data_IF_809911107053
#
_entry.id   IF_809911107053
#
_cell.length_a   1.000
_cell.length_b   1.000
_cell.length_c   1.000
_cell.angle_alpha   90.00
_cell.angle_beta   90.00
_cell.angle_gamma   90.00
#
_symmetry.space_group_name_H-M   'P 1'
#
loop_
_entity.id
_entity.type
_entity.pdbx_description
1 polymer ?
#
# COMPACT_ATOMS: atom_id res chain seq x y z
N UNK A 1 -8.39 -14.96 -28.74
CA UNK A 1 -6.73 -13.74 -28.39
C UNK A 1 -6.97 -14.10 -27.22
N UNK A 2 -5.41 -14.83 -27.18
CA UNK A 2 -5.24 -15.05 -25.28
C UNK A 2 -4.22 -13.76 -25.21
N UNK A 3 -4.37 -12.94 -25.43
CA UNK A 3 -3.40 -11.44 -24.89
C UNK A 3 -4.71 -10.62 -24.64
N UNK A 4 -5.65 -10.36 -25.55
CA UNK A 4 -6.87 -9.25 -25.52
C UNK A 4 -6.48 -7.96 -25.40
N UNK A 5 -6.99 -7.35 -25.51
CA UNK A 5 -6.82 -5.71 -25.20
C UNK A 5 -6.70 -5.07 -23.91
N UNK A 6 -5.98 -4.14 -24.07
CA UNK A 6 -5.71 -2.90 -22.85
C UNK A 6 -7.32 -2.62 -22.39
N UNK A 7 -6.84 -2.47 -21.41
CA UNK A 7 -8.46 -2.65 -20.20
C UNK A 7 -9.80 -3.67 -20.37
N UNK A 8 -9.24 -5.22 -21.28
CA UNK A 8 -10.06 -5.63 -20.84
C UNK A 8 -9.49 -7.23 -20.01
N UNK A 9 -10.38 -8.51 -19.76
CA UNK A 9 -10.21 -9.51 -19.12
C UNK A 9 -9.20 -10.11 -20.25
N UNK A 10 -8.10 -10.84 -19.91
CA UNK A 10 -7.51 -11.05 -18.46
C UNK A 10 -6.21 -10.01 -17.97
N UNK A 11 -6.68 -9.14 -18.64
CA UNK A 11 -5.53 -7.60 -18.27
C UNK A 11 -4.55 -7.86 -18.59
N UNK A 12 -3.99 -8.66 -19.75
CA UNK A 12 -2.08 -9.22 -19.90
C UNK A 12 -1.59 -7.82 -20.61
N UNK A 13 -2.68 -6.71 -21.43
CA UNK A 13 -1.77 -5.61 -21.99
C UNK A 13 -2.15 -4.38 -20.87
N UNK A 14 -2.63 -4.56 -19.71
CA UNK A 14 -3.24 -3.97 -18.66
C UNK A 14 -4.15 -3.47 -18.27
N UNK A 15 -4.77 -2.52 -17.60
CA UNK A 15 -6.11 -2.59 -16.62
C UNK A 15 -6.75 -1.53 -17.41
N UNK A 16 -6.49 -0.49 -17.81
CA UNK A 16 -6.94 0.67 -18.52
C UNK A 16 -6.82 1.03 -20.07
N UNK A 17 -7.66 1.05 -20.87
CA UNK A 17 -8.08 1.08 -22.37
C UNK A 17 -7.17 2.04 -23.04
N UNK A 18 -6.40 3.01 -22.28
CA UNK A 18 -5.66 3.85 -22.75
C UNK A 18 -4.23 3.28 -22.40
N UNK A 19 -4.14 2.80 -21.31
CA UNK A 19 -3.10 2.46 -20.35
C UNK A 19 -2.29 4.07 -19.99
N UNK A 20 -1.09 4.45 -20.17
CA UNK A 20 -0.57 5.53 -19.90
C UNK A 20 -0.75 6.62 -21.07
N UNK A 21 -0.93 6.71 -22.05
CA UNK A 21 -1.47 7.44 -22.67
C UNK A 21 -2.30 8.26 -23.21
N UNK A 22 -3.33 8.48 -22.10
CA UNK A 22 -4.29 9.77 -21.72
C UNK A 22 -4.38 10.11 -20.17
N UNK A 23 -3.26 9.37 -19.58
CA UNK A 23 -2.93 10.06 -18.31
C UNK A 23 -1.46 9.33 -17.83
N UNK A 24 -0.53 9.92 -17.24
CA UNK A 24 0.92 9.09 -17.06
C UNK A 24 0.14 8.68 -15.83
N UNK A 25 1.76 7.77 -15.38
CA UNK A 25 1.38 6.94 -13.83
C UNK A 25 1.69 8.64 -12.69
N UNK A 26 1.10 8.25 -11.92
CA UNK A 26 1.94 9.18 -10.29
C UNK A 26 3.40 8.76 -9.90
N UNK A 27 4.49 9.41 -10.41
CA UNK A 27 5.95 9.29 -9.81
C UNK A 27 5.44 9.93 -8.34
N UNK A 28 6.03 8.88 -7.49
CA UNK A 28 6.14 9.22 -5.18
C UNK A 28 7.70 9.11 -5.34
N UNK A 29 8.28 10.06 -5.11
CA UNK A 29 9.68 9.78 -4.29
C UNK A 29 9.57 9.22 -2.52
N UNK A 30 10.00 8.26 -2.78
CA UNK A 30 10.12 7.28 -1.65
C UNK A 30 10.76 8.17 -0.34
N UNK A 31 10.64 8.84 0.56
CA UNK A 31 10.81 9.95 1.32
C UNK A 31 10.36 9.83 2.72
N UNK A 32 11.58 9.97 3.87
CA UNK A 32 11.32 9.96 4.92
C UNK A 32 12.83 10.08 5.84
N UNK A 33 12.82 11.27 6.59
CA UNK A 33 13.94 11.29 7.48
C UNK A 33 14.18 12.16 8.51
N UNK A 34 15.32 11.74 9.45
CA UNK A 34 15.17 12.90 10.71
C UNK A 34 13.89 12.90 11.61
N UNK A 35 13.67 14.11 11.57
CA UNK A 35 12.31 14.58 12.09
C UNK A 35 11.09 15.26 11.36
N UNK A 36 9.90 14.56 11.73
CA UNK A 36 8.64 15.15 10.94
C UNK A 36 9.01 16.22 9.96
N UNK A 37 9.00 17.41 10.63
CA UNK A 37 9.52 18.89 10.50
C UNK A 37 10.45 18.73 9.08
N UNK A 38 11.76 18.58 9.25
CA UNK A 38 12.98 17.71 8.14
C UNK A 38 12.18 17.18 6.58
N UNK A 39 11.47 16.23 7.08
CA UNK A 39 10.34 15.51 6.07
C UNK A 39 9.49 15.93 5.53
N UNK A 40 8.63 17.09 6.43
CA UNK A 40 7.58 18.40 5.68
C UNK A 40 8.38 18.70 4.82
N UNK A 41 9.77 19.85 5.10
CA UNK A 41 10.10 20.56 4.00
C UNK A 41 10.14 20.24 2.98
N UNK A 42 11.18 18.54 2.73
CA UNK A 42 11.49 17.51 1.59
C UNK A 42 10.09 17.45 0.83
N UNK A 43 9.16 17.34 1.11
CA UNK A 43 7.50 17.16 1.04
C UNK A 43 7.01 18.20 -0.16
N UNK A 44 6.96 19.60 0.56
CA UNK A 44 6.64 20.47 0.23
C UNK A 44 7.61 20.96 -0.86
N UNK A 45 8.80 20.77 -0.99
CA UNK A 45 9.55 21.01 -2.02
C UNK A 45 9.63 19.93 -3.03
N UNK A 46 9.22 18.58 -2.99
CA UNK A 46 8.85 17.90 -3.98
C UNK A 46 7.26 18.13 -4.56
N UNK A 47 6.52 18.49 -3.79
CA UNK A 47 5.26 19.44 -4.48
C UNK A 47 5.46 20.59 -5.25
N UNK A 48 6.09 21.17 -4.87
CA UNK A 48 6.55 22.46 -5.64
C UNK A 48 7.58 22.11 -6.33
N UNK A 49 8.12 21.21 -6.74
CA UNK A 49 8.75 20.19 -8.41
C UNK A 49 7.75 20.19 -8.87
N UNK A 50 6.16 20.02 -8.86
CA UNK A 50 5.52 19.43 -9.58
C UNK A 50 5.29 17.83 -9.18
N UNK A 51 5.65 17.62 -8.38
CA UNK A 51 4.76 15.45 -8.21
C UNK A 51 3.40 15.61 -7.13
N UNK A 52 2.59 14.71 -7.36
CA UNK A 52 1.52 14.83 -7.39
C UNK A 52 1.03 13.80 -6.27
N UNK A 53 1.85 13.30 -5.85
CA UNK A 53 1.56 12.00 -4.49
C UNK A 53 3.36 12.27 -4.06
N UNK A 54 3.14 11.86 -2.75
CA UNK A 54 4.16 11.42 -1.35
C UNK A 54 3.93 10.26 -1.21
N UNK A 55 5.18 9.42 -0.58
CA UNK A 55 5.30 8.22 -0.78
C UNK A 55 6.31 8.23 0.84
N UNK A 56 5.82 7.89 1.95
CA UNK A 56 6.29 7.84 2.95
C UNK A 56 7.20 6.95 4.13
N UNK A 57 8.66 7.05 3.63
CA UNK A 57 9.47 6.15 4.73
C UNK A 57 9.51 6.51 6.10
N UNK A 58 9.03 5.44 7.03
CA UNK A 58 8.95 5.47 8.51
C UNK A 58 10.45 4.90 9.11
N UNK A 59 10.69 5.37 9.84
CA UNK A 59 11.67 4.49 10.56
C UNK A 59 12.12 3.55 11.49
N UNK A 60 12.55 2.45 11.82
CA UNK A 60 12.54 1.40 12.02
C UNK A 60 11.71 1.40 13.62
N UNK A 61 11.99 2.02 14.71
CA UNK A 61 10.88 2.39 15.56
C UNK A 61 10.01 2.39 15.53
N UNK A 62 9.00 3.10 14.68
CA UNK A 62 7.83 3.69 14.05
C UNK A 62 7.38 2.32 13.48
N UNK A 63 7.98 1.48 12.62
CA UNK A 63 7.42 0.32 11.30
C UNK A 63 7.57 -1.20 12.47
N UNK A 64 7.88 -0.59 14.28
CA UNK A 64 7.90 -1.84 14.91
C UNK A 64 7.01 -1.38 16.01
N UNK A 65 6.47 -0.12 16.08
CA UNK A 65 5.44 0.13 16.88
C UNK A 65 6.22 0.73 18.36
N UNK A 66 7.14 0.93 18.26
CA UNK A 66 7.96 1.40 19.34
C UNK A 66 7.81 3.53 19.23
N UNK A 67 7.65 3.98 20.30
CA UNK A 67 7.70 5.21 20.40
C UNK A 67 9.38 5.52 20.33
N UNK A 68 9.59 6.99 20.17
CA UNK A 68 11.27 7.31 20.17
C UNK A 68 11.95 7.09 20.99
N UNK A 69 11.41 7.06 22.26
CA UNK A 69 12.09 7.56 23.56
C UNK A 69 12.24 5.90 24.36
N UNK A 70 11.76 5.05 23.20
CA UNK A 70 12.21 3.27 24.00
C UNK A 70 13.35 3.21 23.73
N UNK A 71 14.13 2.31 24.77
CA UNK A 71 14.95 2.06 24.99
C UNK A 71 16.02 0.67 23.65
N UNK A 72 14.76 0.41 23.08
CA UNK A 72 14.69 -0.09 21.61
C UNK A 72 15.33 0.22 20.65
N UNK A 73 14.42 1.95 20.83
CA UNK A 73 15.38 2.66 19.82
C UNK A 73 16.33 3.68 19.27
N UNK A 74 16.67 3.43 20.30
CA UNK A 74 18.17 3.91 20.73
C UNK A 74 19.60 3.89 18.97
N UNK A 75 19.74 5.00 18.52
CA UNK A 75 20.09 4.99 17.20
C UNK A 75 19.81 4.33 16.34
N UNK A 76 18.76 3.99 16.09
CA UNK A 76 17.62 4.22 15.05
C UNK A 76 16.34 4.85 14.35
N UNK A 77 16.41 5.75 15.45
CA UNK A 77 14.91 7.34 15.34
C UNK A 77 15.69 8.31 14.56
N UNK A 78 14.82 8.25 13.47
CA UNK A 78 14.95 9.11 12.13
C UNK A 78 15.69 8.62 11.44
N UNK A 79 16.58 7.73 11.16
CA UNK A 79 17.77 7.18 10.44
C UNK A 79 17.28 6.80 9.32
N UNK A 80 16.44 5.53 9.08
CA UNK A 80 16.02 5.41 7.39
C UNK A 80 14.37 5.90 7.29
N UNK A 81 14.22 6.58 8.27
CA UNK A 81 13.14 7.01 7.68
C UNK A 81 12.44 8.28 8.83
N UNK A 82 11.51 8.86 8.92
CA UNK A 82 10.65 9.86 9.53
C UNK A 82 10.12 9.22 10.83
N UNK A 83 10.90 9.29 11.90
CA UNK A 83 9.99 8.73 13.82
C UNK A 83 8.72 9.77 13.69
N UNK A 84 7.66 8.38 13.92
CA UNK A 84 5.91 9.30 14.07
C UNK A 84 5.88 8.57 15.57
N UNK A 85 5.81 8.96 16.71
CA UNK A 85 5.45 8.13 17.58
C UNK A 85 3.92 8.74 18.11
N UNK A 86 3.56 9.84 17.94
CA UNK A 86 2.43 10.59 18.37
C UNK A 86 1.78 11.25 17.46
N UNK A 87 0.42 11.96 18.03
CA UNK A 87 -0.29 12.74 16.58
C UNK A 87 0.16 14.04 16.20
N UNK A 88 0.90 14.80 17.22
CA UNK A 88 1.43 15.80 17.40
C UNK A 88 2.34 15.70 15.80
N UNK A 89 3.88 14.50 15.78
CA UNK A 89 4.06 14.01 14.69
C UNK A 89 3.76 14.18 13.81
N UNK A 90 2.58 13.81 13.34
CA UNK A 90 1.86 13.43 11.96
C UNK A 90 1.49 15.03 11.76
N UNK A 91 0.76 15.85 12.57
CA UNK A 91 0.97 17.04 12.52
C UNK A 91 1.86 18.13 11.99
N UNK A 92 2.75 17.40 12.28
CA UNK A 92 4.10 18.46 12.06
C UNK A 92 4.55 18.01 9.76
N UNK A 93 4.40 16.31 10.35
CA UNK A 93 4.80 15.88 8.76
C UNK A 93 3.58 16.87 7.93
N UNK A 94 2.63 16.52 7.82
CA UNK A 94 1.52 16.62 6.83
C UNK A 94 1.47 18.51 7.16
N UNK A 95 1.86 19.44 7.88
CA UNK A 95 1.43 20.75 7.95
C UNK A 95 1.87 21.47 6.59
N UNK A 96 0.70 22.20 6.33
CA UNK A 96 0.36 23.21 4.96
C UNK A 96 0.52 22.15 3.72
N UNK A 97 0.02 20.63 3.77
CA UNK A 97 0.04 19.72 2.86
C UNK A 97 -1.40 19.45 2.44
N UNK A 98 -2.09 20.30 1.39
CA UNK A 98 -3.46 19.85 1.04
C UNK A 98 -3.86 18.34 0.62
N UNK A 99 -4.29 17.69 1.63
CA UNK A 99 -4.67 16.43 1.81
C UNK A 99 -6.05 16.22 1.04
N UNK A 100 -6.65 16.83 0.70
CA UNK A 100 -7.86 16.84 -0.37
C UNK A 100 -7.64 16.75 -1.94
N UNK A 101 -6.17 16.86 -2.40
CA UNK A 101 -5.39 17.17 -3.65
C UNK A 101 -4.08 16.21 -3.92
N UNK A 102 -3.55 15.68 -2.78
CA UNK A 102 -2.41 15.03 -2.82
C UNK A 102 -2.86 14.08 -2.28
N UNK A 103 -2.05 13.15 -3.00
CA UNK A 103 -2.67 11.31 -2.55
C UNK A 103 -0.93 11.04 -1.87
N UNK A 104 -1.16 10.31 -0.48
CA UNK A 104 -0.04 9.77 0.22
C UNK A 104 -0.10 8.21 0.05
N UNK A 105 1.27 7.32 0.05
CA UNK A 105 1.36 6.15 0.15
C UNK A 105 2.40 6.03 1.62
N UNK A 106 1.63 5.07 2.52
CA UNK A 106 2.61 4.96 3.75
C UNK A 106 3.20 3.46 3.66
N UNK A 107 4.46 3.26 3.95
CA UNK A 107 4.99 2.18 3.84
C UNK A 107 5.04 1.55 5.12
N UNK A 108 3.91 1.00 5.34
CA UNK A 108 3.80 0.55 6.93
C UNK A 108 2.87 -0.44 7.30
N UNK A 109 3.15 -1.50 8.45
CA UNK A 109 2.18 -2.26 8.09
C UNK A 109 2.23 -2.97 9.47
N UNK A 110 2.88 -3.19 10.37
CA UNK A 110 2.38 -3.65 12.08
C UNK A 110 1.41 -2.61 12.50
N UNK A 111 2.08 -1.78 12.59
CA UNK A 111 1.18 -0.16 13.05
C UNK A 111 -0.23 0.41 12.53
N UNK A 112 0.22 0.03 11.30
CA UNK A 112 -0.73 0.91 9.87
C UNK A 112 -1.90 1.13 10.85
N UNK A 113 -2.88 0.52 11.32
CA UNK A 113 -3.88 1.27 11.99
C UNK A 113 -3.87 2.66 12.34
N UNK A 114 -2.52 2.70 13.42
CA UNK A 114 -2.22 3.83 14.01
C UNK A 114 -2.09 4.90 13.39
N UNK A 115 -1.41 4.72 12.04
CA UNK A 115 -0.45 5.83 11.73
C UNK A 115 -1.70 6.15 10.40
N UNK A 116 -2.47 5.09 10.20
CA UNK A 116 -3.81 5.87 9.33
C UNK A 116 -4.92 6.24 10.15
N UNK A 117 -5.07 5.90 11.57
CA UNK A 117 -5.80 6.66 12.37
C UNK A 117 -5.18 7.86 12.43
N UNK A 118 -3.96 8.72 12.12
CA UNK A 118 -3.25 9.91 12.80
C UNK A 118 -3.83 10.51 11.73
N UNK A 119 -3.25 10.35 10.31
CA UNK A 119 -3.53 10.41 8.90
C UNK A 119 -5.14 10.75 8.75
N UNK A 120 -5.91 10.21 9.11
CA UNK A 120 -7.47 10.76 8.90
C UNK A 120 -7.53 11.89 10.29
N UNK A 121 -7.22 12.10 11.46
CA UNK A 121 -7.60 13.10 12.20
C UNK A 121 -6.64 14.35 11.81
N UNK A 122 -5.32 14.12 11.68
CA UNK A 122 -5.01 15.29 11.08
C UNK A 122 -5.73 15.87 10.01
N UNK A 123 -6.00 15.06 8.90
CA UNK A 123 -6.77 15.40 7.50
C UNK A 123 -8.42 16.18 8.08
N UNK A 124 -9.21 15.31 8.99
CA UNK A 124 -9.95 16.21 9.61
C UNK A 124 -9.76 17.46 10.38
N UNK A 125 -9.16 17.82 11.08
CA UNK A 125 -8.24 18.72 11.44
C UNK A 125 -7.66 19.98 10.68
N UNK A 126 -7.42 19.61 9.41
CA UNK A 126 -7.23 20.59 8.52
C UNK A 126 -8.48 21.01 7.40
N UNK A 127 -9.75 20.28 8.16
CA UNK A 127 -11.33 20.29 7.10
C UNK A 127 -11.12 19.44 6.05
N UNK A 128 -10.57 18.63 5.84
CA UNK A 128 -10.75 17.65 4.86
C UNK A 128 -11.44 16.39 5.66
N UNK A 129 -13.04 15.99 4.63
CA UNK A 129 -13.43 15.15 5.23
C UNK A 129 -12.52 13.72 5.09
N UNK A 130 -12.86 12.67 5.62
CA UNK A 130 -11.99 10.77 5.28
C UNK A 130 -12.53 10.46 3.50
N UNK A 131 -14.21 10.63 3.46
CA UNK A 131 -14.12 10.67 1.91
C UNK A 131 -13.32 11.26 1.02
N UNK A 132 -12.65 12.30 1.02
CA UNK A 132 -11.60 13.07 0.43
C UNK A 132 -10.80 12.64 0.10
N UNK A 133 -9.90 12.04 1.35
CA UNK A 133 -8.40 11.80 1.04
C UNK A 133 -8.30 10.66 0.08
N UNK A 134 -7.12 10.77 0.02
CA UNK A 134 -6.87 9.86 -1.66
C UNK A 134 -5.44 9.16 -0.82
N UNK A 135 -5.70 7.62 -0.96
CA UNK A 135 -3.77 7.01 -0.81
C UNK A 135 -3.43 5.79 -1.06
N UNK A 136 -2.73 4.96 0.00
CA UNK A 136 -2.67 3.75 0.07
C UNK A 136 -1.56 3.40 1.58
N UNK A 137 -2.22 2.43 2.21
CA UNK A 137 -1.17 1.88 3.51
C UNK A 137 -0.77 0.82 2.72
N UNK A 138 0.76 0.28 3.17
CA UNK A 138 0.71 -1.22 2.41
C UNK A 138 0.25 -2.46 3.51
N UNK A 139 0.31 -2.06 4.78
CA UNK A 139 -1.26 -3.33 5.74
C UNK A 139 -1.00 -4.38 4.85
N UNK A 140 0.32 -5.19 4.34
CA UNK A 140 1.02 -6.34 4.15
C UNK A 140 1.75 -6.78 5.15
N UNK A 141 0.98 -7.47 5.82
CA UNK A 141 1.04 -8.35 7.40
C UNK A 141 2.28 -9.85 7.31
N UNK A 142 1.80 -10.15 5.84
CA UNK A 142 1.97 -11.74 5.76
C UNK A 142 3.68 -11.34 5.32
N UNK A 143 4.22 -10.86 4.40
CA UNK A 143 5.47 -11.41 3.87
C UNK A 143 6.15 -10.03 4.76
N UNK A 144 6.00 -9.48 6.48
CA UNK A 144 6.77 -9.26 7.26
C UNK A 144 7.12 -10.86 7.68
N UNK A 145 6.60 -12.02 8.30
CA UNK A 145 6.52 -13.13 8.65
C UNK A 145 7.60 -13.60 7.53
N UNK A 146 7.63 -13.61 6.17
CA UNK A 146 7.59 -14.24 5.69
C UNK A 146 9.61 -13.89 4.54
N UNK A 147 9.55 -12.66 4.66
CA UNK A 147 10.49 -11.88 4.08
C UNK A 147 11.27 -10.51 5.15
N UNK A 148 10.58 -10.03 5.47
CA UNK A 148 10.88 -8.43 6.17
C UNK A 148 11.33 -8.76 7.57
N UNK A 149 10.58 -9.32 8.85
CA UNK A 149 10.55 -9.29 10.07
C UNK A 149 10.27 -7.87 11.19
N UNK A 150 9.78 -6.58 10.19
CA UNK A 150 8.87 -6.24 10.84
C UNK A 150 6.99 -6.30 11.32
N UNK A 151 7.12 -7.48 12.10
CA UNK A 151 5.84 -7.37 13.11
C UNK A 151 5.66 -6.90 14.45
N UNK A 152 4.65 -7.11 14.81
CA UNK A 152 4.63 -6.40 16.38
C UNK A 152 3.43 -7.88 17.11
N UNK A 153 2.67 -8.08 15.79
CA UNK A 153 1.71 -9.29 16.30
C UNK A 153 1.64 -10.59 16.02
N UNK A 154 1.44 -11.89 16.87
CA UNK A 154 0.89 -12.87 15.90
C UNK A 154 0.15 -12.48 14.77
N UNK A 155 0.35 -13.94 13.33
CA UNK A 155 -0.47 -13.81 12.21
C UNK A 155 -1.99 -13.25 12.36
N UNK A 156 -2.59 -14.19 13.50
CA UNK A 156 -4.03 -14.37 13.51
C UNK A 156 -4.73 -13.00 14.07
N UNK A 157 -4.22 -12.39 14.93
CA UNK A 157 -4.28 -10.85 15.43
C UNK A 157 -4.05 -9.72 14.54
N UNK A 158 -2.75 -9.80 13.59
CA UNK A 158 -2.64 -9.06 12.43
C UNK A 158 -3.79 -9.33 11.24
N UNK A 159 -4.26 -10.55 10.89
CA UNK A 159 -5.17 -10.46 9.66
C UNK A 159 -6.12 -10.05 10.26
N UNK A 160 -6.60 -10.15 11.55
CA UNK A 160 -8.06 -9.28 11.81
C UNK A 160 -7.68 -7.61 12.04
N UNK A 161 -6.91 -7.16 12.30
CA UNK A 161 -6.66 -5.89 12.51
C UNK A 161 -6.29 -5.32 10.66
N UNK A 162 -6.25 -6.47 9.70
CA UNK A 162 -6.18 -5.82 8.63
C UNK A 162 -7.70 -5.72 7.55
N UNK A 163 -8.36 -6.90 8.74
CA UNK A 163 -9.71 -6.64 7.79
C UNK A 163 -10.59 -5.60 8.68
N UNK A 164 -10.18 -5.32 9.82
CA UNK A 164 -11.08 -4.40 10.74
C UNK A 164 -10.68 -2.63 9.47
N UNK A 165 -9.74 -2.66 8.96
CA UNK A 165 -9.21 -1.58 8.34
C UNK A 165 -10.03 -1.80 6.62
N UNK A 166 -9.63 -2.97 6.54
CA UNK A 166 -10.81 -2.75 5.35
C UNK A 166 -12.27 -2.51 5.17
N UNK A 167 -12.80 -2.81 6.59
CA UNK A 167 -14.19 -3.09 6.78
C UNK A 167 -14.36 -0.96 7.26
N UNK A 168 -13.80 -1.01 7.96
CA UNK A 168 -13.51 1.04 8.31
C UNK A 168 -13.35 1.87 6.94
N UNK A 169 -12.33 1.74 5.92
CA UNK A 169 -12.43 2.21 4.82
C UNK A 169 -13.16 1.96 4.02
N UNK A 170 -13.87 0.86 3.61
CA UNK A 170 -15.03 0.61 3.18
C UNK A 170 -16.78 1.51 3.54
N UNK A 171 -16.43 1.82 4.29
CA UNK A 171 -17.03 2.68 5.09
C UNK A 171 -16.62 3.99 4.99
N UNK A 172 -16.01 4.79 5.40
CA UNK A 172 -15.53 5.83 5.80
C UNK A 172 -14.49 6.94 5.02
N UNK A 173 -13.59 5.96 4.53
CA UNK A 173 -12.42 6.25 3.49
C UNK A 173 -12.49 5.15 2.02
N UNK A 174 -13.76 5.77 1.05
CA UNK A 174 -13.93 5.06 0.19
C UNK A 174 -12.92 4.99 -0.93
N UNK A 175 -11.98 6.22 -0.73
CA UNK A 175 -10.92 6.20 -1.81
C UNK A 175 -9.74 6.09 -1.50
N UNK A 176 -9.51 5.30 -0.11
CA UNK A 176 -8.02 4.82 -0.29
C UNK A 176 -7.63 3.00 -0.15
N UNK A 177 -6.54 2.87 -0.91
CA UNK A 177 -6.56 1.56 -1.18
C UNK A 177 -5.80 1.20 0.18
N UNK A 178 -6.55 0.37 0.91
CA UNK A 178 -6.19 -0.54 2.20
C UNK A 178 -5.26 -1.34 2.14
N UNK A 179 -4.88 -1.87 1.46
CA UNK A 179 -3.21 -2.94 1.08
C UNK A 179 -2.27 -2.43 -0.01
N UNK A 180 -1.59 -2.30 -0.02
CA UNK A 180 -0.88 -2.84 -1.56
C UNK A 180 0.25 -4.11 -0.95
N UNK A 181 -0.42 -5.73 -1.23
CA UNK A 181 0.23 -6.45 -1.10
C UNK A 181 1.63 -6.71 -1.86
N UNK A 182 3.10 -6.77 -1.07
CA UNK A 182 4.36 -6.73 -1.40
C UNK A 182 5.30 -8.15 -2.04
N UNK A 183 5.23 -8.04 -3.57
CA UNK A 183 5.80 -8.93 -3.99
C UNK A 183 7.27 -8.68 -3.81
N UNK A 184 7.74 -7.03 -3.66
CA UNK A 184 9.28 -6.55 -3.75
C UNK A 184 10.17 -7.05 -2.89
N UNK A 185 9.40 -7.35 -1.39
CA UNK A 185 10.10 -7.61 -0.31
C UNK A 185 10.86 -9.23 -0.12
N UNK A 186 10.01 -9.59 -0.77
CA UNK A 186 10.30 -10.93 -1.62
C UNK A 186 11.14 -11.69 -2.60
N UNK A 187 10.91 -10.66 -3.48
CA UNK A 187 11.94 -10.75 -4.43
C UNK A 187 13.54 -10.07 -3.94
N UNK A 188 13.47 -9.45 -3.06
CA UNK A 188 14.55 -8.93 -2.91
C UNK A 188 15.41 -10.11 -1.31
N UNK A 189 14.45 -10.28 -1.09
CA UNK A 189 15.29 -11.28 -0.23
C UNK A 189 15.66 -12.80 -1.00
N UNK A 190 15.40 -12.40 -1.91
CA UNK A 190 16.22 -13.58 -3.59
C UNK A 190 15.24 -14.49 -3.92
N UNK A 191 14.21 -14.47 -4.08
CA UNK A 191 13.60 -15.50 -4.72
C UNK A 191 13.65 -15.29 -5.91
N UNK A 192 13.16 -15.66 -7.10
CA UNK A 192 12.75 -15.74 -8.42
C UNK A 192 11.60 -14.83 -9.10
N UNK A 193 11.39 -14.12 -10.09
CA UNK A 193 10.25 -13.79 -10.28
C UNK A 193 9.52 -14.32 -10.79
N UNK A 194 9.43 -15.81 -10.78
CA UNK A 194 8.22 -16.99 -10.73
C UNK A 194 7.93 -16.78 -8.85
N UNK A 195 8.95 -17.25 -8.12
CA UNK A 195 8.56 -17.18 -6.63
C UNK A 195 7.84 -15.95 -6.34
N UNK A 196 8.40 -14.72 -6.52
CA UNK A 196 7.63 -13.32 -6.41
C UNK A 196 6.34 -13.30 -6.79
N UNK A 197 5.94 -13.37 -7.87
CA UNK A 197 4.64 -13.43 -8.58
C UNK A 197 3.35 -14.91 -7.60
N UNK A 198 4.14 -15.99 -7.26
CA UNK A 198 3.61 -17.07 -6.64
C UNK A 198 3.39 -16.84 -5.02
N UNK A 199 4.01 -16.63 -4.62
CA UNK A 199 4.08 -15.91 -2.89
C UNK A 199 3.10 -14.84 -2.94
N UNK A 200 2.86 -13.66 -3.86
CA UNK A 200 2.30 -12.55 -3.86
C UNK A 200 1.02 -12.86 -3.55
N UNK A 201 0.92 -13.88 -5.13
CA UNK A 201 -0.89 -14.25 -4.76
C UNK A 201 -1.03 -15.09 -3.92
N UNK A 202 -0.56 -15.49 -3.25
CA UNK A 202 -1.03 -16.65 -2.60
C UNK A 202 -0.76 -15.71 -0.93
N UNK A 203 -0.27 -14.96 -0.91
CA UNK A 203 -0.92 -13.67 0.37
C UNK A 203 -1.78 -13.08 -0.12
N UNK A 204 -2.00 -12.78 -1.22
CA UNK A 204 -3.28 -11.98 -1.69
C UNK A 204 -4.76 -12.76 -1.59
N UNK A 205 -4.35 -14.09 -1.77
CA UNK A 205 -5.83 -14.76 -2.21
C UNK A 205 -6.36 -15.07 -0.30
N UNK A 206 -4.72 -14.87 0.76
CA UNK A 206 -5.84 -15.36 2.13
C UNK A 206 -5.88 -14.32 2.47
N UNK A 207 -5.68 -12.81 2.23
CA UNK A 207 -6.45 -11.60 2.65
C UNK A 207 -7.48 -11.70 2.48
N UNK A 208 -8.00 -11.82 0.56
CA UNK A 208 -9.61 -11.64 0.39
C UNK A 208 -10.32 -13.17 1.24
N UNK A 209 -9.60 -13.93 1.59
CA UNK A 209 -10.46 -15.17 1.98
C UNK A 209 -10.69 -14.65 3.85
N UNK A 210 -10.01 -14.01 4.23
CA UNK A 210 -10.11 -13.39 5.30
C UNK A 210 -10.48 -11.83 5.74
N UNK A 211 -11.16 -11.73 4.54
CA UNK A 211 -11.77 -10.14 4.34
C UNK A 211 -13.34 -10.81 4.20
N UNK A 212 -13.52 -11.48 3.64
CA UNK A 212 -14.76 -12.75 3.67
C UNK A 212 -15.36 -13.40 4.04
N UNK A 213 -14.36 -14.28 5.26
CA UNK A 213 -14.73 -14.97 6.18
C UNK A 213 -15.64 -13.58 7.32
N UNK A 214 -14.94 -12.35 7.44
CA UNK A 214 -15.15 -11.44 8.21
C UNK A 214 -16.25 -10.51 7.94
N UNK A 215 -17.35 -11.29 6.27
CA UNK A 215 -18.49 -10.77 6.09
C UNK A 215 -18.29 -9.48 4.59
N UNK A 216 -17.04 -9.49 4.62
CA UNK A 216 -17.36 -8.20 3.63
C UNK A 216 -17.54 -8.74 2.35
N UNK A 217 -18.43 -8.12 1.20
CA UNK A 217 -17.89 -8.49 0.07
C UNK A 217 -16.65 -8.08 -0.93
N UNK A 218 -16.69 -8.97 -1.93
CA UNK A 218 -15.34 -8.90 -2.83
C UNK A 218 -15.56 -7.67 -3.87
N UNK A 219 -16.49 -7.55 -4.00
CA UNK A 219 -16.70 -6.20 -5.02
C UNK A 219 -16.79 -4.90 -4.43
N UNK A 220 -16.90 -4.81 -2.66
CA UNK A 220 -16.44 -3.40 -2.09
C UNK A 220 -14.94 -3.73 -1.99
N UNK A 221 -14.86 -4.51 -1.46
CA UNK A 221 -13.00 -4.11 -1.32
C UNK A 221 -12.02 -4.67 -2.36
N UNK A 222 -12.53 -5.34 -2.86
CA UNK A 222 -11.35 -5.89 -4.15
C UNK A 222 -11.05 -4.89 -4.72
N UNK A 223 -11.82 -3.74 -5.62
CA UNK A 223 -10.87 -2.79 -6.08
C UNK A 223 -10.60 -1.50 -5.73
N UNK A 224 -10.00 -1.85 -3.94
CA UNK A 224 -9.06 -1.11 -3.52
C UNK A 224 -7.70 -1.84 -3.48
N UNK A 225 -7.75 -3.45 -3.34
CA UNK A 225 -6.42 -3.93 -3.12
C UNK A 225 -5.81 -3.24 -4.28
N UNK A 226 -4.19 -3.52 -3.66
CA UNK A 226 -3.41 -2.74 -5.08
C UNK A 226 -1.57 -4.02 -4.27
N UNK A 227 -1.06 -3.44 -5.18
CA UNK A 227 0.02 -4.54 -5.51
C UNK A 227 1.10 -4.14 -5.53
N UNK A 228 2.74 -4.53 -4.83
CA UNK A 228 3.74 -3.99 -5.04
C UNK A 228 4.70 -4.81 -5.16
N UNK A 229 5.13 -5.01 -6.83
CA UNK A 229 6.01 -5.71 -7.43
C UNK A 229 7.66 -5.48 -7.63
N UNK A 230 8.51 -5.75 -7.45
CA UNK A 230 9.92 -5.45 -8.09
C UNK A 230 9.87 -5.53 -9.58
N UNK A 231 11.17 -4.23 -9.72
CA UNK A 231 10.92 -4.84 -11.14
C UNK A 231 12.52 -4.31 -11.73
N UNK A 232 13.38 -5.82 -11.77
CA UNK A 232 14.53 -5.70 -12.20
C UNK A 232 15.26 -5.64 -13.46
N UNK A 233 16.35 -5.96 -13.60
CA UNK A 233 17.19 -5.26 -15.09
C UNK A 233 16.87 -6.66 -16.17
N UNK A 234 16.70 -7.54 -15.71
CA UNK A 234 15.87 -8.42 -16.79
C UNK A 234 14.77 -7.74 -17.75
N UNK A 235 14.79 -7.58 -18.69
CA UNK A 235 13.61 -6.21 -19.49
C UNK A 235 12.10 -7.20 -19.91
N UNK A 236 12.61 -8.64 -20.29
CA UNK A 236 11.24 -9.32 -20.68
C UNK A 236 11.08 -10.11 -19.81
N UNK A 237 12.19 -10.33 -18.88
CA UNK A 237 11.33 -11.41 -17.49
C UNK A 237 10.69 -10.27 -17.02
N UNK A 238 11.04 -9.06 -16.63
CA UNK A 238 9.58 -8.51 -16.23
C UNK A 238 8.69 -7.72 -16.96
N UNK A 239 8.82 -7.69 -17.84
CA UNK A 239 7.68 -7.19 -18.62
C UNK A 239 6.66 -8.89 -18.89
N UNK A 240 7.28 -10.09 -18.75
CA UNK A 240 6.45 -10.72 -19.05
C UNK A 240 5.81 -11.17 -17.28
N UNK A 241 6.19 -10.80 -15.87
CA UNK A 241 5.94 -10.98 -15.32
C UNK A 241 4.85 -10.03 -14.78
N UNK A 242 4.70 -9.00 -15.06
CA UNK A 242 3.79 -8.29 -14.96
C UNK A 242 2.18 -8.34 -15.52
N UNK A 243 2.82 -9.28 -16.84
CA UNK A 243 1.49 -9.10 -17.55
C UNK A 243 1.11 -10.93 -17.19
N UNK A 244 1.74 -11.52 -16.63
CA UNK A 244 1.26 -12.80 -16.54
C UNK A 244 0.92 -12.46 -14.88
N UNK A 245 1.40 -11.95 -13.77
CA UNK A 245 0.54 -11.44 -12.31
C UNK A 245 -1.10 -11.17 -12.65
N UNK A 246 -0.71 -10.06 -13.54
CA UNK A 246 -2.18 -9.66 -13.77
C UNK A 246 -3.11 -10.50 -14.36
N UNK A 247 -2.72 -11.43 -15.46
CA UNK A 247 -3.47 -13.06 -15.86
C UNK A 247 -4.06 -13.96 -14.58
N UNK A 248 -3.03 -14.28 -13.99
CA UNK A 248 -3.60 -15.07 -13.25
C UNK A 248 -4.40 -14.62 -11.65
N UNK A 249 -4.00 -13.25 -11.50
CA UNK A 249 -4.94 -12.46 -10.62
C UNK A 249 -6.13 -12.86 -10.77
N UNK A 250 -6.80 -12.01 -12.09
CA UNK A 250 -7.79 -12.22 -12.64
C UNK A 250 -8.69 -13.45 -12.96
N UNK A 251 -7.40 -14.75 -13.33
CA UNK A 251 -8.67 -16.06 -13.26
C UNK A 251 -9.14 -16.39 -12.10
N UNK A 252 -7.51 -16.35 -10.77
CA UNK A 252 -8.10 -16.83 -9.68
C UNK A 252 -8.98 -16.13 -8.87
N UNK A 253 -9.31 -14.87 -9.46
CA UNK A 253 -10.12 -14.00 -8.40
C UNK A 253 -11.98 -14.23 -9.11
N UNK A 254 -11.26 -14.66 -10.58
CA UNK A 254 -12.64 -15.12 -11.18
C UNK A 254 -13.38 -16.10 -10.73
N UNK A 255 -12.43 -17.50 -10.61
CA UNK A 255 -12.72 -18.36 -10.51
C UNK A 255 -13.26 -19.04 -8.91
N UNK A 256 -12.71 -18.14 -7.92
CA UNK A 256 -12.56 -18.64 -6.30
C UNK A 256 -14.10 -18.12 -6.17
N UNK A 257 -14.33 -17.03 -6.56
CA UNK A 257 -15.10 -15.71 -5.84
C UNK A 257 -16.33 -15.12 -7.21
N UNK A 258 -16.36 -15.22 -7.94
CA UNK A 258 -17.20 -14.72 -9.01
C UNK A 258 -17.93 -13.29 -9.34
N UNK A 259 -16.62 -12.66 -8.79
CA UNK A 259 -16.97 -10.78 -8.41
C UNK A 259 -18.06 -10.11 -9.86
N UNK A 260 -18.72 -9.64 -9.56
CA UNK A 260 -19.89 -8.50 -10.51
C UNK A 260 -18.89 -7.49 -10.94
N UNK A 261 -18.33 -7.08 -10.34
CA UNK A 261 -17.52 -5.81 -10.78
C UNK A 261 -16.25 -6.06 -10.91
N UNK A 262 -15.92 -5.99 -12.36
CA UNK A 262 -14.55 -6.21 -13.24
C UNK A 262 -13.60 -5.34 -12.25
N UNK A 263 -13.61 -4.44 -11.62
CA UNK A 263 -12.91 -4.18 -10.90
C UNK A 263 -11.90 -4.64 -9.64
N UNK A 264 -12.75 -5.49 -9.07
CA UNK A 264 -12.54 -6.37 -8.31
C UNK A 264 -11.43 -7.61 -8.50
N UNK A 265 -11.33 -7.76 -10.01
CA UNK A 265 -10.00 -9.01 -10.64
C UNK A 265 -9.24 -8.40 -10.81
N UNK A 266 -8.78 -7.00 -11.36
CA UNK A 266 -7.73 -5.99 -11.45
C UNK A 266 -6.94 -6.01 -10.40
N UNK A 267 -5.54 -6.12 -11.01
CA UNK A 267 -4.28 -6.39 -10.33
C UNK A 267 -3.47 -4.67 -10.90
#
# INVERSE_FOLDING_TARGET
DAIGTAGSPPYTRGIHSTMYRSRLWTMRQYAGFSSASETNKRFKLLLDRGQKGLSVAFDLPTQLGLDADDDMSYGEVGKVGVSISQLDDMRELLDGIPLDKVSTSMTINAPAMVLLAMYIAVAEEQGVKSDQILGTIQNDILKEYIARGTYVFPPQQSMRLITDIFEYCAAEVPKWNTISISGYHIREAGSTAVQEVAFTLANALEYVDAAIQSGLDIDTFGPRLSFFFNCHNDFFEEASKFRAARKLWYELISERYDPTNPKSAML
#
